data_IF_560063948408
#
_entry.id   IF_560063948408
#
_cell.length_a   1.000
_cell.length_b   1.000
_cell.length_c   1.000
_cell.angle_alpha   90.00
_cell.angle_beta   90.00
_cell.angle_gamma   90.00
#
_symmetry.space_group_name_H-M   'P 1'
#
loop_
_entity.id
_entity.type
_entity.pdbx_description
1 polymer ?
#
# COMPACT_ATOMS: atom_id res chain seq x y z
N UNK A 1 -10.93 -1.99 -40.65
CA UNK A 1 -11.53 -2.16 -39.59
C UNK A 1 -11.18 -3.43 -38.00
N UNK A 2 -9.67 -3.65 -38.73
CA UNK A 2 -9.31 -5.10 -38.10
C UNK A 2 -8.41 -4.57 -36.68
N UNK A 3 -7.72 -3.39 -36.99
CA UNK A 3 -7.02 -2.61 -36.13
C UNK A 3 -7.63 -2.35 -34.95
N UNK A 4 -8.66 -1.69 -35.06
CA UNK A 4 -9.72 -0.72 -33.66
C UNK A 4 -10.16 -1.93 -33.11
N UNK A 5 -10.86 -3.35 -33.40
CA UNK A 5 -11.09 -4.31 -32.52
C UNK A 5 -9.94 -4.79 -31.77
N UNK A 6 -8.87 -5.01 -32.61
CA UNK A 6 -7.73 -5.88 -31.66
C UNK A 6 -7.24 -4.97 -30.99
N UNK A 7 -6.97 -3.61 -30.82
CA UNK A 7 -6.71 -2.51 -29.43
C UNK A 7 -7.71 -2.68 -28.40
N UNK A 8 -8.76 -2.86 -28.44
CA UNK A 8 -9.79 -2.52 -27.33
C UNK A 8 -9.94 -4.37 -26.76
N UNK A 9 -9.25 -4.93 -27.65
CA UNK A 9 -9.34 -6.22 -26.49
C UNK A 9 -7.36 -6.81 -26.12
N UNK A 10 -6.94 -5.70 -26.32
CA UNK A 10 -5.11 -5.83 -25.87
C UNK A 10 -5.04 -5.46 -24.28
N UNK A 11 -4.67 -6.33 -23.59
CA UNK A 11 -3.77 -5.54 -21.73
C UNK A 11 -2.92 -4.69 -22.13
N UNK A 12 -3.17 -3.37 -21.55
CA UNK A 12 -1.96 -2.81 -21.28
C UNK A 12 -1.79 -3.02 -20.09
N UNK A 13 -0.71 -3.01 -20.11
CA UNK A 13 0.84 -2.96 -19.16
C UNK A 13 1.82 -2.18 -18.86
N UNK A 14 1.57 -1.18 -18.02
CA UNK A 14 2.57 -0.21 -17.85
C UNK A 14 3.66 -0.60 -16.58
N UNK A 15 5.13 -0.67 -16.88
CA UNK A 15 5.50 -1.11 -15.48
C UNK A 15 6.57 0.25 -14.69
N UNK A 16 6.82 0.04 -14.04
CA UNK A 16 7.60 1.20 -12.99
C UNK A 16 8.43 0.74 -11.80
N UNK A 17 9.62 1.16 -11.59
CA UNK A 17 10.20 1.02 -10.46
C UNK A 17 10.02 2.07 -9.31
N UNK A 18 9.63 3.28 -9.66
CA UNK A 18 9.10 4.79 -8.02
C UNK A 18 7.77 4.67 -9.07
N UNK A 19 6.99 5.37 -7.90
CA UNK A 19 5.66 5.59 -7.57
C UNK A 19 5.61 6.87 -8.51
N UNK A 20 4.62 6.41 -9.67
CA UNK A 20 4.04 7.83 -10.82
C UNK A 20 2.88 8.78 -9.35
N UNK A 21 3.39 9.99 -10.20
CA UNK A 21 2.38 11.19 -9.44
C UNK A 21 1.55 10.76 -8.58
N UNK A 22 0.13 10.05 -9.12
CA UNK A 22 -0.99 10.14 -8.77
C UNK A 22 -0.99 9.14 -7.41
N UNK A 23 -0.01 8.12 -7.81
CA UNK A 23 0.06 6.87 -6.92
C UNK A 23 0.93 7.68 -5.27
N UNK A 24 1.91 8.58 -5.82
CA UNK A 24 2.99 9.07 -4.42
C UNK A 24 1.50 9.70 -3.79
N UNK A 25 0.75 10.72 -4.55
CA UNK A 25 -0.03 11.42 -4.02
C UNK A 25 -1.35 10.64 -3.10
N UNK A 26 -1.73 9.39 -3.75
CA UNK A 26 -2.62 8.55 -2.97
C UNK A 26 -2.08 8.20 -1.48
N UNK A 27 -0.70 7.64 -1.38
CA UNK A 27 0.13 7.31 -0.59
C UNK A 27 1.14 8.77 0.80
N UNK A 28 0.87 9.84 0.11
CA UNK A 28 1.55 11.05 0.77
C UNK A 28 0.93 11.24 1.73
N UNK A 29 0.12 10.59 2.54
CA UNK A 29 -0.40 10.58 4.33
C UNK A 29 -1.09 11.81 4.46
N UNK A 30 -1.88 12.51 3.21
CA UNK A 30 -2.50 13.64 3.80
C UNK A 30 -3.74 13.47 2.90
N UNK A 31 -4.75 14.19 3.26
CA UNK A 31 -6.50 14.03 3.11
C UNK A 31 -7.13 12.83 3.19
N UNK A 32 -6.90 12.13 4.35
CA UNK A 32 -7.13 10.94 4.61
C UNK A 32 -8.55 10.70 4.57
N UNK A 33 -9.21 11.59 4.91
CA UNK A 33 -11.20 12.03 4.40
C UNK A 33 -11.48 11.74 3.23
N UNK A 34 -10.52 12.05 2.42
CA UNK A 34 -10.97 11.99 0.78
C UNK A 34 -10.75 10.76 0.54
N UNK A 35 -9.54 10.05 1.14
CA UNK A 35 -9.54 8.59 0.61
C UNK A 35 -10.01 7.84 1.50
N UNK A 36 -11.32 7.79 2.20
CA UNK A 36 -12.15 6.50 3.34
C UNK A 36 -13.00 5.81 1.78
N UNK A 37 -12.77 4.62 2.26
CA UNK A 37 -12.92 3.62 1.09
C UNK A 37 -11.77 3.15 0.30
N UNK A 38 -10.90 3.60 0.22
CA UNK A 38 -9.88 2.89 -0.56
C UNK A 38 -9.13 2.01 0.25
N UNK A 39 -9.09 0.69 -0.57
CA UNK A 39 -8.49 -0.55 -0.12
C UNK A 39 -7.11 -0.89 -0.71
N UNK A 40 -6.28 -1.50 0.14
CA UNK A 40 -4.89 -2.31 -0.57
C UNK A 40 -4.86 -3.54 -0.22
N UNK A 41 -4.82 -4.53 -0.60
CA UNK A 41 -4.51 -5.97 -0.19
C UNK A 41 -3.15 -5.98 -0.22
N UNK A 42 -2.47 -6.68 0.97
CA UNK A 42 -0.94 -6.49 1.11
C UNK A 42 -1.02 -8.25 0.86
N UNK A 43 -0.48 -9.04 0.18
CA UNK A 43 -0.61 -10.28 0.21
C UNK A 43 1.14 -10.89 0.34
N UNK A 44 1.28 -11.45 1.01
CA UNK A 44 2.43 -12.36 1.66
C UNK A 44 2.20 -13.85 1.45
N UNK A 45 3.62 -14.61 1.57
CA UNK A 45 3.79 -16.00 1.75
C UNK A 45 4.57 -16.42 2.58
N UNK A 46 3.92 -17.36 3.67
CA UNK A 46 4.60 -17.81 4.66
C UNK A 46 5.66 -18.78 4.04
N UNK A 47 6.42 -19.49 5.21
CA UNK A 47 7.54 -20.53 5.10
C UNK A 47 6.98 -22.06 4.14
N UNK A 48 5.76 -22.68 4.91
CA UNK A 48 4.58 -23.44 3.61
C UNK A 48 4.79 -23.13 2.27
N UNK A 49 4.31 -21.77 1.68
CA UNK A 49 4.28 -21.42 0.77
C UNK A 49 2.50 -21.45 0.93
N UNK A 50 2.15 -20.85 1.55
CA UNK A 50 0.32 -20.26 1.94
C UNK A 50 0.42 -19.00 1.60
N UNK A 51 -0.29 -18.60 0.48
CA UNK A 51 -0.79 -17.06 0.36
C UNK A 51 -1.53 -16.99 1.64
N UNK A 52 -1.14 -15.60 1.99
CA UNK A 52 -2.22 -15.24 2.96
C UNK A 52 -2.39 -13.26 1.95
N UNK A 53 -3.44 -12.82 2.40
CA UNK A 53 -3.67 -11.63 1.57
C UNK A 53 -4.79 -10.74 3.54
N UNK A 54 -3.82 -9.68 3.64
CA UNK A 54 -4.36 -8.85 4.46
C UNK A 54 -4.88 -7.13 3.89
N UNK A 55 -6.34 -6.59 4.53
CA UNK A 55 -6.67 -5.32 3.60
C UNK A 55 -6.00 -4.48 4.69
N UNK A 56 -5.35 -3.21 4.10
CA UNK A 56 -5.44 -1.85 4.32
C UNK A 56 -5.83 -0.74 4.25
N UNK A 57 -6.23 0.42 4.63
CA UNK A 57 -6.71 1.55 4.79
C UNK A 57 -5.91 2.47 4.58
N UNK A 58 -6.03 3.90 4.34
CA UNK A 58 -5.08 4.67 3.95
C UNK A 58 -4.31 5.37 5.28
N UNK A 59 -4.96 5.04 6.24
CA UNK A 59 -4.23 5.47 7.67
C UNK A 59 -2.59 4.44 7.89
N UNK A 60 -2.68 3.56 6.99
CA UNK A 60 -1.58 2.31 7.48
C UNK A 60 -0.71 2.09 5.95
N UNK A 61 -0.62 3.34 4.98
CA UNK A 61 0.34 2.91 3.83
C UNK A 61 0.89 4.73 4.25
N UNK A 62 2.18 4.76 3.98
CA UNK A 62 2.80 6.09 3.60
C UNK A 62 4.18 6.00 2.92
N UNK A 63 4.18 6.64 1.54
CA UNK A 63 5.32 6.82 0.47
C UNK A 63 5.80 7.58 1.31
N UNK A 64 7.16 7.69 2.05
CA UNK A 64 8.43 8.83 2.12
C UNK A 64 8.90 9.07 1.12
N UNK A 65 9.39 8.68 -0.41
CA UNK A 65 9.39 9.25 -1.21
C UNK A 65 9.12 8.30 -2.28
N UNK A 66 9.75 8.13 -3.75
CA UNK A 66 9.29 8.39 -4.71
C UNK A 66 9.60 6.46 -4.77
N UNK A 67 10.62 5.65 -3.92
CA UNK A 67 10.70 4.47 -4.58
C UNK A 67 10.32 3.26 -3.27
N UNK A 68 9.94 3.81 -1.98
CA UNK A 68 9.84 3.53 -0.29
C UNK A 68 8.04 3.64 -0.37
N UNK A 69 7.41 2.43 0.08
CA UNK A 69 6.73 2.17 1.22
C UNK A 69 6.75 2.16 2.47
N UNK A 70 6.29 3.01 3.54
CA UNK A 70 6.05 2.33 4.76
C UNK A 70 4.67 1.66 5.22
N UNK A 71 4.57 0.92 6.24
CA UNK A 71 3.41 0.16 6.33
C UNK A 71 3.30 -0.12 7.92
N UNK A 72 2.15 -0.13 8.23
CA UNK A 72 1.57 0.04 9.47
C UNK A 72 0.88 -1.40 9.99
N UNK A 73 1.12 -2.97 10.62
CA UNK A 73 0.27 -3.20 10.82
C UNK A 73 0.17 -4.05 12.63
N UNK A 74 -0.58 -4.44 12.99
CA UNK A 74 -0.76 -4.82 14.32
C UNK A 74 0.32 -6.14 14.56
N UNK A 75 1.50 -6.48 15.60
CA UNK A 75 1.93 -6.60 15.92
C UNK A 75 2.02 -8.30 15.80
N UNK A 76 0.72 -8.88 16.05
CA UNK A 76 0.48 -10.48 16.34
C UNK A 76 -0.01 -10.98 15.21
N UNK A 77 -0.13 -9.90 13.78
CA UNK A 77 -0.84 -10.26 12.53
C UNK A 77 -0.01 -11.61 12.27
N UNK A 78 -0.72 -11.86 11.39
CA UNK A 78 0.50 -12.99 10.06
C UNK A 78 1.27 -12.30 8.96
N UNK A 79 0.73 -11.23 9.04
CA UNK A 79 1.40 -10.50 8.07
C UNK A 79 2.46 -9.80 8.35
N UNK A 80 2.77 -9.38 9.75
CA UNK A 80 3.70 -8.52 10.10
C UNK A 80 4.62 -9.45 10.91
N UNK A 81 4.44 -10.79 11.02
CA UNK A 81 5.42 -12.18 11.52
C UNK A 81 5.89 -12.44 9.90
N UNK A 82 5.34 -12.48 8.76
CA UNK A 82 6.24 -12.80 7.85
C UNK A 82 6.42 -11.74 6.96
N UNK A 83 6.36 -10.59 7.09
CA UNK A 83 7.07 -9.63 6.48
C UNK A 83 8.66 -9.55 7.61
N UNK A 84 8.14 -9.47 8.81
CA UNK A 84 9.77 -9.75 9.85
C UNK A 84 10.54 -11.01 9.30
N UNK A 85 10.40 -12.39 9.02
CA UNK A 85 10.60 -13.18 8.68
C UNK A 85 11.04 -13.23 7.29
N UNK A 86 10.14 -12.71 6.22
CA UNK A 86 10.95 -13.12 4.88
C UNK A 86 11.01 -11.96 3.79
N UNK A 87 11.00 -10.77 4.27
CA UNK A 87 11.04 -9.10 3.91
C UNK A 87 10.07 -9.13 2.12
N UNK A 88 8.86 -10.01 1.75
CA UNK A 88 8.70 -10.06 0.82
C UNK A 88 7.18 -9.69 0.50
N UNK A 89 6.63 -8.97 0.00
CA UNK A 89 5.16 -9.16 0.05
C UNK A 89 5.12 -8.35 -1.45
N UNK A 90 3.67 -8.41 -1.80
CA UNK A 90 3.19 -7.73 -3.07
C UNK A 90 1.84 -6.58 -2.51
N UNK A 91 1.40 -5.73 -3.16
CA UNK A 91 0.71 -4.68 -2.79
C UNK A 91 0.00 -4.40 -4.22
N UNK A 92 -1.37 -4.61 -3.82
CA UNK A 92 -2.45 -4.89 -5.15
C UNK A 92 -3.63 -4.12 -4.81
N UNK A 93 -3.99 -3.05 -5.54
CA UNK A 93 -5.09 -2.04 -5.84
C UNK A 93 -5.54 -1.58 -6.93
N UNK A 94 -6.94 -1.41 -6.78
CA UNK A 94 -7.32 -0.71 -7.70
C UNK A 94 -7.48 1.05 -7.46
N UNK A 95 -6.80 1.50 -8.78
CA UNK A 95 -7.33 3.05 -8.95
C UNK A 95 -6.91 3.49 -10.14
N UNK A 96 -7.66 4.83 -10.60
CA UNK A 96 -7.57 5.37 -11.87
C UNK A 96 -8.23 4.49 -12.51
N UNK A 97 -8.91 3.72 -12.71
CA UNK A 97 -9.47 2.64 -13.43
C UNK A 97 -8.38 1.91 -13.97
N UNK A 98 -7.20 1.46 -13.17
CA UNK A 98 -6.11 0.03 -13.22
C UNK A 98 -6.12 -0.24 -12.31
N UNK A 99 -5.69 -1.59 -12.36
CA UNK A 99 -5.28 -2.54 -11.55
C UNK A 99 -3.76 -2.80 -11.11
N UNK A 100 -3.35 -2.53 -9.88
CA UNK A 100 -1.60 -2.14 -9.47
C UNK A 100 -1.60 -3.70 -8.81
N UNK A 101 -0.23 -4.04 -8.67
CA UNK A 101 0.65 -4.66 -8.50
C UNK A 101 1.88 -4.53 -8.29
N UNK A 102 2.39 -4.31 -7.23
CA UNK A 102 3.88 -3.73 -6.47
C UNK A 102 4.45 -4.89 -5.92
N UNK A 103 5.46 -5.16 -6.13
CA UNK A 103 6.53 -5.92 -5.74
C UNK A 103 6.97 -5.49 -4.79
N UNK A 104 7.24 -5.41 -3.36
CA UNK A 104 8.04 -4.49 -2.57
C UNK A 104 9.20 -5.72 -1.57
N UNK A 105 10.44 -5.64 -1.42
CA UNK A 105 11.19 -5.82 -0.96
C UNK A 105 11.11 -5.13 0.78
N UNK A 106 10.66 -5.84 1.72
CA UNK A 106 10.52 -5.02 3.07
C UNK A 106 11.13 -5.37 4.07
N UNK A 107 11.61 -4.22 5.01
CA UNK A 107 12.47 -4.76 6.34
C UNK A 107 11.96 -4.05 7.24
N UNK A 108 11.62 -4.25 8.86
CA UNK A 108 11.38 -4.27 10.07
C UNK A 108 11.85 -2.48 10.31
N UNK A 109 10.64 -1.61 10.55
CA UNK A 109 11.46 -0.47 10.76
C UNK A 109 11.20 0.16 12.41
N UNK A 110 12.49 0.72 12.57
CA UNK A 110 12.12 0.88 14.16
C UNK A 110 11.58 1.78 14.42
N UNK A 111 10.22 1.66 15.69
CA UNK A 111 9.33 2.52 16.54
C UNK A 111 10.50 3.88 16.51
N UNK A 112 10.91 4.99 15.87
CA UNK A 112 12.04 5.72 16.88
C UNK A 112 11.11 6.70 16.63
N UNK A 113 11.29 7.57 18.11
CA UNK A 113 9.98 8.53 17.72
C UNK A 113 9.33 8.90 17.78
N UNK A 114 8.35 7.22 17.99
CA UNK A 114 7.42 7.31 18.14
C UNK A 114 7.12 6.81 19.77
N UNK A 115 6.30 7.66 20.92
CA UNK A 115 5.66 6.95 22.02
C UNK A 115 5.03 6.40 22.05
N UNK A 116 4.92 4.92 22.86
CA UNK A 116 3.54 4.55 22.63
C UNK A 116 3.58 3.32 21.48
N UNK A 117 4.42 2.93 20.88
CA UNK A 117 3.86 2.07 19.61
C UNK A 117 3.20 1.03 19.87
N UNK A 118 1.96 1.13 19.30
CA UNK A 118 1.21 0.11 19.35
C UNK A 118 0.98 -0.71 18.04
N UNK A 119 1.84 -0.44 17.07
CA UNK A 119 1.71 -0.89 15.80
C UNK A 119 3.23 -1.42 15.32
N UNK A 120 3.40 -2.46 14.64
CA UNK A 120 4.52 -2.94 13.92
C UNK A 120 4.34 -2.72 12.58
N UNK A 121 5.85 -1.66 12.31
CA UNK A 121 6.18 -1.01 11.04
C UNK A 121 7.41 -1.79 10.57
N UNK A 122 7.31 -1.28 9.11
CA UNK A 122 7.44 -1.96 7.92
C UNK A 122 7.98 -0.80 6.78
N UNK A 123 9.46 -0.87 6.14
CA UNK A 123 9.30 -0.01 5.23
C UNK A 123 10.37 -0.85 4.15
N UNK A 124 9.96 -0.38 3.05
CA UNK A 124 10.50 -1.39 2.07
C UNK A 124 10.05 -0.57 0.76
N UNK A 125 11.21 -1.11 -0.30
CA UNK A 125 11.98 -0.40 -1.72
C UNK A 125 10.43 -1.18 -2.51
N UNK A 126 9.93 -0.72 -3.92
CA UNK A 126 9.32 -1.19 -4.99
C UNK A 126 11.00 -1.54 -5.92
N UNK A 127 10.35 -3.39 -6.07
CA UNK A 127 11.19 -4.00 -6.99
C UNK A 127 10.56 -3.80 -8.19
N UNK A 128 9.72 -4.11 -8.56
CA UNK A 128 8.76 -3.63 -9.93
C UNK A 128 7.19 -3.53 -9.59
N UNK A 129 6.66 -2.40 -9.85
CA UNK A 129 5.23 -2.42 -9.88
C UNK A 129 4.29 -2.32 -11.57
N UNK A 130 3.42 -2.42 -11.08
CA UNK A 130 2.56 -2.59 -12.86
C UNK A 130 1.18 -1.79 -12.60
N UNK A 131 0.81 -1.33 -13.65
CA UNK A 131 -0.52 -1.21 -13.81
C UNK A 131 -1.36 -1.57 -15.21
N UNK A 132 -2.35 -2.10 -14.62
CA UNK A 132 -2.86 -3.03 -16.06
C UNK A 132 -4.02 -2.68 -16.44
N UNK A 133 -4.59 -2.29 -17.15
CA UNK A 133 -5.71 -2.03 -17.99
C UNK A 133 -6.01 -2.73 -19.42
N UNK A 134 -7.44 -3.21 -19.25
CA UNK A 134 -7.96 -3.82 -20.44
C UNK A 134 -9.12 -2.77 -21.26
N UNK A 135 -8.94 -3.02 -22.83
CA UNK A 135 -9.95 -1.90 -23.88
C UNK A 135 -10.82 -1.97 -23.82
N UNK A 136 -11.40 -3.40 -23.50
CA UNK A 136 -12.77 -3.57 -23.45
C UNK A 136 -13.62 -4.15 -22.23
N UNK A 137 -13.39 -3.18 -20.80
CA UNK A 137 -13.76 -3.88 -19.50
C UNK A 137 -13.09 -1.87 -18.78
N UNK A 138 -14.01 -1.55 -17.96
CA UNK A 138 -13.63 -0.62 -17.21
C UNK A 138 -13.59 -0.84 -15.78
N UNK A 139 -12.28 -0.75 -14.98
CA UNK A 139 -12.84 -1.02 -13.46
C UNK A 139 -12.86 0.13 -12.93
N UNK A 140 -13.96 -0.39 -12.01
CA UNK A 140 -15.15 1.08 -11.71
C UNK A 140 -14.95 1.14 -10.08
N UNK A 141 -13.96 0.26 -9.73
CA UNK A 141 -13.71 0.32 -8.34
C UNK A 141 -12.64 -1.20 -7.64
N UNK A 142 -12.32 -0.83 -6.17
CA UNK A 142 -11.65 -2.11 -6.12
C UNK A 142 -12.64 -2.69 -4.71
N UNK A 143 -11.74 -3.32 -4.03
CA UNK A 143 -12.30 -3.32 -2.41
C UNK A 143 -12.56 -2.06 -2.08
N UNK A 144 -13.79 -1.78 -1.45
CA UNK A 144 -14.00 -0.74 -0.75
C UNK A 144 -15.01 -0.99 0.70
N UNK A 145 -14.59 -0.17 1.44
CA UNK A 145 -15.54 -0.06 2.66
C UNK A 145 -15.98 1.20 3.27
N UNK A 146 -17.26 1.04 4.60
CA UNK A 146 -17.59 2.26 5.21
C UNK A 146 -17.12 1.88 6.13
N UNK A 147 -17.15 3.38 6.67
CA UNK A 147 -16.84 3.62 8.05
C UNK A 147 -18.06 3.25 8.93
N UNK A 148 -18.27 2.91 10.35
CA UNK A 148 -19.51 2.96 10.93
C UNK A 148 -19.35 4.56 11.60
N UNK A 149 -20.29 4.22 12.69
CA UNK A 149 -21.00 5.43 13.21
C UNK A 149 -19.59 6.38 14.10
N UNK A 150 -18.47 5.98 14.46
CA UNK A 150 -17.75 7.24 14.78
C UNK A 150 -16.42 7.45 14.07
N UNK A 151 -16.97 8.20 12.71
CA UNK A 151 -15.83 8.37 12.07
C UNK A 151 -14.90 9.11 11.70
N UNK A 152 -15.39 10.00 12.63
CA UNK A 152 -14.01 11.52 13.37
C UNK A 152 -12.93 10.08 14.21
N UNK A 153 -13.42 9.67 14.99
CA UNK A 153 -12.09 8.89 15.87
C UNK A 153 -11.34 8.03 15.20
N UNK A 154 -11.84 6.89 13.64
CA UNK A 154 -11.18 6.54 12.61
C UNK A 154 -10.00 7.58 12.16
N UNK A 155 -10.83 8.39 11.72
CA UNK A 155 -10.22 9.43 10.89
C UNK A 155 -8.72 9.97 12.03
N UNK A 156 -8.88 10.68 13.30
CA UNK A 156 -7.81 10.94 13.96
C UNK A 156 -6.78 9.77 14.53
N UNK A 157 -7.57 8.63 14.38
CA UNK A 157 -6.63 7.80 14.97
C UNK A 157 -5.92 7.43 13.72
N UNK A 158 -6.36 7.29 12.50
CA UNK A 158 -5.52 7.09 10.45
C UNK A 158 -4.24 7.99 10.83
N UNK A 159 -4.88 9.86 11.36
CA UNK A 159 -3.79 10.28 11.28
C UNK A 159 -2.77 10.54 12.02
N UNK A 160 -2.53 9.67 13.13
CA UNK A 160 -1.89 9.36 14.12
C UNK A 160 -1.03 8.15 13.84
N UNK A 161 -1.41 7.75 12.80
CA UNK A 161 -0.83 6.23 12.83
C UNK A 161 0.19 6.73 11.59
N UNK A 162 -0.43 7.98 10.30
CA UNK A 162 0.53 8.17 9.77
C UNK A 162 1.38 9.11 10.16
N UNK A 163 1.82 9.48 11.06
CA UNK A 163 2.21 11.10 11.60
C UNK A 163 3.77 9.58 12.23
N UNK A 164 3.01 8.47 13.26
CA UNK A 164 4.17 8.07 13.74
C UNK A 164 5.18 7.25 12.29
N UNK A 165 3.97 7.18 11.37
CA UNK A 165 5.23 6.41 10.21
C UNK A 165 6.18 7.25 9.46
N UNK A 166 5.22 8.51 9.20
CA UNK A 166 6.37 9.43 9.32
C UNK A 166 7.67 9.94 9.87
N UNK A 167 7.37 9.56 11.17
CA UNK A 167 8.37 9.94 12.04
C UNK A 167 9.45 8.62 12.36
N UNK A 168 9.12 7.43 12.17
CA UNK A 168 9.69 6.19 11.78
C UNK A 168 10.53 6.60 10.54
N UNK A 169 10.11 6.50 9.90
CA UNK A 169 10.76 6.64 8.58
C UNK A 169 11.79 7.62 8.18
N UNK A 170 11.71 9.25 8.83
CA UNK A 170 12.47 9.89 8.60
C UNK A 170 13.85 9.92 9.54
N UNK A 171 13.36 9.12 10.81
CA UNK A 171 14.07 8.58 11.79
C UNK A 171 15.35 7.68 11.09
N UNK A 172 14.84 6.54 10.39
CA UNK A 172 15.46 5.90 9.51
C UNK A 172 16.48 6.28 8.21
N UNK A 173 16.24 7.04 7.65
CA UNK A 173 16.66 7.84 6.73
C UNK A 173 18.17 9.01 7.03
N UNK A 174 17.98 9.13 8.51
CA UNK A 174 18.77 10.37 8.96
C UNK A 174 19.86 9.31 9.68
N UNK A 175 19.40 8.37 10.50
CA UNK A 175 20.78 7.20 10.86
C UNK A 175 20.98 6.07 9.87
N UNK A 176 21.53 6.30 8.58
CA UNK A 176 21.82 5.47 7.76
C UNK A 176 23.04 6.53 7.19
#
# INVERSE_FOLDING_TARGET
>A
MSDSANRERMLEQQTFDAWPQPLRALFDGTSLAAKMGFTASLVTVNESGSIRTSLLGPGELYAPDAQRLSIALWPQSRAARVLAQRGRAALTFVFDEAFYQVQLHMAPLAAVGVAGATLAYFIGSIETGEAQRVGYARLTGGISFELGADTAAVLARWEQQIGDLKRAADAATRGG
#
